data_IF_657135764547
#
_entry.id   IF_657135764547
#
_cell.length_a   1.000
_cell.length_b   1.000
_cell.length_c   1.000
_cell.angle_alpha   90.00
_cell.angle_beta   90.00
_cell.angle_gamma   90.00
#
_symmetry.space_group_name_H-M   'P 1'
#
loop_
_entity.id
_entity.type
_entity.pdbx_description
1 polymer ?
#
# COMPACT_ATOMS: atom_id res chain seq x y z
N UNK A 1 11.43 8.75 7.30
CA UNK A 1 10.39 8.78 6.37
C UNK A 1 9.06 8.28 7.04
N UNK A 2 7.71 8.67 6.72
CA UNK A 2 6.44 8.57 7.15
C UNK A 2 5.87 7.20 7.24
N UNK A 3 6.79 5.94 6.52
CA UNK A 3 5.99 4.69 6.80
C UNK A 3 4.53 4.45 6.12
N UNK A 4 3.95 5.25 5.49
CA UNK A 4 2.94 5.15 4.99
C UNK A 4 2.76 5.88 3.71
N UNK A 5 1.47 5.04 2.92
CA UNK A 5 1.42 5.58 1.31
C UNK A 5 -0.02 5.37 0.77
N UNK A 6 -0.57 5.65 -0.32
CA UNK A 6 -1.44 5.44 -0.59
C UNK A 6 -1.07 4.15 -1.69
N UNK A 7 -2.49 4.05 -2.48
CA UNK A 7 -2.71 2.49 -3.76
C UNK A 7 -3.97 3.60 -4.09
N UNK A 8 -3.94 4.17 -5.27
CA UNK A 8 -4.72 4.49 -6.04
C UNK A 8 -5.13 3.21 -7.26
N UNK A 9 -6.41 3.01 -7.10
CA UNK A 9 -6.60 2.59 -7.92
C UNK A 9 -7.46 3.20 -9.18
N UNK A 10 -7.96 2.13 -10.39
CA UNK A 10 -8.40 2.67 -11.05
C UNK A 10 -10.38 3.13 -11.32
N UNK A 11 -10.75 2.60 -10.25
CA UNK A 11 -12.33 3.55 -9.86
C UNK A 11 -12.13 4.67 -9.21
N UNK A 12 -10.69 5.18 -8.94
CA UNK A 12 -10.12 6.47 -8.45
C UNK A 12 -10.13 6.75 -6.80
N UNK A 13 -10.68 5.58 -6.15
CA UNK A 13 -10.30 5.64 -5.01
C UNK A 13 -9.26 5.16 -4.40
N UNK A 14 -8.39 6.04 -3.33
CA UNK A 14 -7.42 5.57 -2.67
C UNK A 14 -7.15 4.48 -1.76
N UNK A 15 -6.09 3.82 -1.42
CA UNK A 15 -6.10 3.06 -0.23
C UNK A 15 -4.83 2.98 0.59
N UNK A 16 -5.32 3.05 1.71
CA UNK A 16 -3.93 3.84 2.59
C UNK A 16 -3.55 2.69 2.59
N UNK A 17 -1.80 2.30 2.94
CA UNK A 17 -1.06 1.49 3.37
C UNK A 17 0.16 1.72 3.66
N UNK A 18 -0.20 0.96 4.96
CA UNK A 18 1.13 1.35 5.96
C UNK A 18 2.61 -0.19 5.79
N UNK A 19 3.79 0.76 5.69
CA UNK A 19 5.15 -0.17 5.50
C UNK A 19 4.80 -1.58 6.13
N UNK A 20 4.34 -1.72 7.57
CA UNK A 20 4.35 -3.02 7.87
C UNK A 20 3.48 -4.14 7.43
N UNK A 21 2.51 -3.83 6.40
CA UNK A 21 1.74 -4.76 5.42
C UNK A 21 2.72 -5.17 4.06
N UNK A 22 3.20 -4.02 3.67
CA UNK A 22 4.19 -4.43 2.96
C UNK A 22 4.85 -6.03 3.17
N UNK A 23 5.22 -6.96 1.98
CA UNK A 23 5.63 -8.19 2.28
C UNK A 23 5.98 -8.14 0.78
N UNK A 24 7.85 -8.88 1.01
CA UNK A 24 9.28 -9.01 0.50
C UNK A 24 10.49 -8.80 0.71
N UNK A 25 11.51 -9.51 0.16
CA UNK A 25 12.87 -9.39 1.21
C UNK A 25 13.70 -8.18 0.51
N UNK A 26 13.84 -7.42 2.01
CA UNK A 26 14.51 -5.93 1.41
C UNK A 26 13.51 -4.98 2.19
N UNK A 27 13.63 -3.51 1.58
CA UNK A 27 13.40 -2.51 2.01
C UNK A 27 11.79 -2.51 1.65
N UNK A 28 10.80 -2.77 2.96
CA UNK A 28 9.05 -2.07 2.58
C UNK A 28 8.89 -0.80 1.98
N UNK A 29 9.55 -0.74 0.81
CA UNK A 29 8.79 0.51 -0.07
C UNK A 29 8.34 0.48 -1.03
N UNK A 30 7.06 1.19 -1.71
CA UNK A 30 6.67 1.52 -2.88
C UNK A 30 7.47 2.59 -3.80
N UNK A 31 7.36 2.32 -4.85
CA UNK A 31 8.13 3.14 -5.90
C UNK A 31 6.67 3.62 -6.71
N UNK A 32 6.42 5.19 -7.01
CA UNK A 32 5.74 5.97 -7.52
C UNK A 32 5.64 5.64 -8.92
N UNK A 33 4.37 4.70 -8.98
CA UNK A 33 4.02 4.19 -10.92
C UNK A 33 4.36 2.48 -10.43
N UNK A 34 4.85 2.23 -9.38
CA UNK A 34 5.16 0.55 -9.20
C UNK A 34 3.63 0.44 -9.14
N UNK A 35 3.43 -0.99 -10.00
CA UNK A 35 2.15 -1.92 -10.25
C UNK A 35 2.12 -2.90 -9.09
N UNK A 36 1.24 -2.99 -8.29
CA UNK A 36 1.07 -3.82 -6.97
C UNK A 36 -0.22 -4.67 -7.12
N UNK A 37 -0.25 -5.49 -6.40
CA UNK A 37 -1.39 -7.05 -5.82
C UNK A 37 -1.86 -6.42 -4.30
N UNK A 38 -2.67 -6.07 -3.81
CA UNK A 38 -2.86 -6.26 -2.13
C UNK A 38 -4.14 -6.79 -2.44
N UNK A 39 -4.68 -7.18 -0.96
CA UNK A 39 -5.56 -7.69 -0.14
C UNK A 39 -6.13 -6.53 0.74
N UNK A 40 -7.86 -6.44 0.14
CA UNK A 40 -7.82 -5.08 0.61
C UNK A 40 -9.36 -5.75 2.30
N UNK A 41 -7.88 -5.63 3.34
CA UNK A 41 -9.05 -6.23 4.83
C UNK A 41 -9.62 -4.95 5.41
N UNK A 42 -11.14 -5.23 5.42
CA UNK A 42 -11.86 -3.57 5.93
C UNK A 42 -11.20 -3.92 7.72
N UNK A 43 -10.57 -3.01 8.43
CA UNK A 43 -10.07 -2.95 9.67
C UNK A 43 -11.08 -2.01 10.41
N UNK A 44 -12.07 -3.19 11.25
CA UNK A 44 -12.91 -2.63 11.92
C UNK A 44 -12.02 -1.75 12.99
N UNK A 45 -11.96 -0.60 13.25
CA UNK A 45 -11.99 0.45 14.17
C UNK A 45 -12.39 0.53 15.00
#
# INVERSE_FOLDING_TARGET
>A
EKGFGFISREDGSDVFVHFSAIQGDGFKTLEEGQAVTFDVEDSDR
#
